data_IF_651657059670
#
_entry.id   IF_651657059670
#
_cell.length_a   1.000
_cell.length_b   1.000
_cell.length_c   1.000
_cell.angle_alpha   90.00
_cell.angle_beta   90.00
_cell.angle_gamma   90.00
#
_symmetry.space_group_name_H-M   'P 1'
#
loop_
_entity.id
_entity.type
_entity.pdbx_description
1 polymer ?
#
# COMPACT_ATOMS: atom_id res chain seq x y z
N UNK A 1 -5.85 -18.44 -6.52
CA UNK A 1 -4.07 -18.35 -6.15
C UNK A 1 -3.59 -17.54 -7.17
N UNK A 2 -2.29 -16.56 -7.40
CA UNK A 2 -2.08 -15.92 -8.30
C UNK A 2 -0.48 -16.46 -8.95
N UNK A 3 -0.30 -16.18 -10.06
CA UNK A 3 0.91 -17.01 -10.58
C UNK A 3 1.75 -15.72 -10.97
N UNK A 4 2.87 -15.58 -11.05
CA UNK A 4 3.71 -14.93 -11.05
C UNK A 4 3.65 -13.76 -12.62
N UNK A 5 3.25 -14.20 -13.60
CA UNK A 5 3.36 -13.82 -14.96
C UNK A 5 2.19 -12.41 -14.73
N UNK A 6 0.49 -13.32 -14.07
CA UNK A 6 -0.20 -11.81 -13.34
C UNK A 6 0.39 -10.85 -12.82
N UNK A 7 0.94 -11.38 -11.81
CA UNK A 7 1.87 -10.38 -10.90
C UNK A 7 2.35 -9.20 -11.34
N UNK A 8 3.27 -9.75 -12.35
CA UNK A 8 4.43 -9.16 -12.94
C UNK A 8 3.37 -8.15 -14.22
N UNK A 9 3.01 -8.52 -14.88
CA UNK A 9 1.90 -7.61 -15.55
C UNK A 9 1.20 -6.86 -15.27
N UNK A 10 0.70 -6.69 -13.83
CA UNK A 10 0.00 -5.91 -13.11
C UNK A 10 0.89 -4.51 -12.39
N UNK A 11 1.95 -5.27 -11.84
CA UNK A 11 2.98 -4.38 -11.37
C UNK A 11 3.62 -3.37 -12.43
N UNK A 12 3.54 -3.81 -13.74
CA UNK A 12 4.18 -3.31 -14.70
C UNK A 12 3.33 -2.17 -15.16
N UNK A 13 2.25 -2.39 -15.39
CA UNK A 13 1.33 -1.45 -15.58
C UNK A 13 0.57 -0.18 -14.48
N UNK A 14 1.88 -0.39 -13.38
CA UNK A 14 1.52 0.72 -12.15
C UNK A 14 2.72 1.19 -11.92
N UNK A 15 4.22 0.95 -13.20
CA UNK A 15 5.34 1.83 -12.97
C UNK A 15 6.29 0.82 -12.20
N UNK A 16 5.66 -0.35 -11.51
CA UNK A 16 6.46 -1.10 -10.38
C UNK A 16 7.63 -2.20 -11.25
N UNK A 17 8.94 -1.82 -11.07
CA UNK A 17 9.53 -2.97 -11.57
C UNK A 17 10.20 -3.68 -10.09
N UNK A 18 10.25 -4.50 -10.18
CA UNK A 18 10.85 -5.88 -9.19
C UNK A 18 11.71 -6.46 -9.79
N UNK A 19 12.59 -7.71 -9.09
CA UNK A 19 12.97 -8.91 -10.32
C UNK A 19 12.46 -9.56 -9.60
N UNK A 20 12.85 -10.55 -10.50
CA UNK A 20 11.27 -11.98 -10.84
C UNK A 20 11.98 -12.85 -9.01
N UNK A 21 12.90 -12.63 -8.28
CA UNK A 21 13.18 -13.55 -7.31
C UNK A 21 12.33 -12.93 -6.14
N UNK A 22 12.02 -11.55 -6.10
CA UNK A 22 11.53 -10.85 -5.04
C UNK A 22 9.84 -11.12 -5.62
N UNK A 23 9.88 -10.75 -7.07
CA UNK A 23 8.28 -11.07 -7.27
C UNK A 23 7.65 -12.20 -6.49
N UNK A 24 8.25 -13.30 -7.04
CA UNK A 24 8.29 -14.68 -6.28
C UNK A 24 7.95 -14.69 -4.76
N UNK A 25 9.03 -14.13 -4.22
CA UNK A 25 8.52 -14.14 -2.40
C UNK A 25 7.32 -13.77 -2.15
N UNK A 26 7.12 -12.72 -2.94
CA UNK A 26 5.68 -11.92 -2.13
C UNK A 26 4.75 -12.57 -2.94
N UNK A 27 4.85 -13.39 -4.27
CA UNK A 27 3.11 -14.27 -4.93
C UNK A 27 3.68 -15.35 -3.45
N UNK A 28 4.33 -15.98 -3.03
CA UNK A 28 4.32 -16.93 -1.94
C UNK A 28 3.66 -16.61 -0.34
N UNK A 29 4.04 -15.38 -0.36
CA UNK A 29 3.24 -14.39 0.96
C UNK A 29 1.81 -14.13 1.08
N UNK A 30 1.66 -13.76 -0.20
CA UNK A 30 0.27 -13.85 -0.55
C UNK A 30 -0.75 -15.05 -0.87
N UNK A 31 0.00 -15.86 -1.33
CA UNK A 31 -0.99 -16.67 -1.37
C UNK A 31 -1.28 -17.54 0.04
N UNK A 32 -0.50 -17.15 1.19
CA UNK A 32 -0.74 -18.01 2.62
C UNK A 32 -1.96 -17.48 3.17
N UNK A 33 -2.54 -16.27 2.62
CA UNK A 33 -3.69 -15.48 2.65
C UNK A 33 -4.77 -16.63 1.63
N UNK A 34 -4.63 -17.33 1.28
CA UNK A 34 -5.84 -18.12 0.25
C UNK A 34 -6.73 -18.99 0.88
N UNK A 35 -6.37 -19.29 2.53
CA UNK A 35 -7.81 -19.93 3.39
C UNK A 35 -8.32 -19.10 3.42
N UNK A 36 -7.82 -17.78 3.98
CA UNK A 36 -9.06 -16.88 4.23
C UNK A 36 -9.82 -16.32 3.14
N UNK A 37 -9.35 -16.12 2.07
CA UNK A 37 -9.96 -15.61 1.22
C UNK A 37 -11.00 -16.87 0.23
N UNK A 38 -10.67 -17.79 0.16
CA UNK A 38 -11.91 -18.58 -0.01
C UNK A 38 -12.68 -18.92 0.70
N UNK A 39 -12.35 -18.59 2.22
CA UNK A 39 -14.03 -18.57 2.86
C UNK A 39 -15.05 -17.58 3.14
N UNK A 40 -14.38 -16.43 2.62
CA UNK A 40 -14.81 -15.30 2.52
C UNK A 40 -15.43 -14.62 1.62
N UNK A 41 -15.12 -14.71 0.14
CA UNK A 41 -14.72 -13.90 -0.86
C UNK A 41 -14.60 -15.21 -2.17
N UNK A 42 -15.94 -14.87 -3.15
CA UNK A 42 -16.01 -15.49 -4.87
C UNK A 42 -14.52 -14.89 -5.12
N UNK A 43 -13.89 -16.20 -6.11
CA UNK A 43 -12.63 -16.55 -6.76
C UNK A 43 -12.31 -15.26 -7.91
N UNK A 44 -13.19 -14.37 -7.94
CA UNK A 44 -12.61 -12.96 -8.32
C UNK A 44 -12.55 -11.87 -7.97
N UNK A 45 -12.83 -12.04 -6.48
CA UNK A 45 -12.91 -10.89 -5.19
C UNK A 45 -11.19 -11.12 -4.94
N UNK A 46 -11.19 -12.50 -4.44
CA UNK A 46 -10.11 -12.77 -3.96
C UNK A 46 -8.77 -12.70 -4.94
N UNK A 47 -8.48 -12.63 -6.04
CA UNK A 47 -7.95 -12.24 -6.98
C UNK A 47 -7.69 -10.80 -7.01
N UNK A 48 -8.57 -10.02 -6.95
CA UNK A 48 -8.50 -8.25 -6.45
C UNK A 48 -7.60 -8.21 -5.61
N UNK A 49 -7.97 -8.74 -4.32
CA UNK A 49 -7.60 -8.46 -3.30
C UNK A 49 -5.75 -8.72 -3.26
N UNK A 50 -5.86 -10.08 -3.48
CA UNK A 50 -4.26 -10.33 -3.51
C UNK A 50 -3.38 -9.87 -4.47
N UNK A 51 -3.58 -8.58 -5.71
CA UNK A 51 -3.38 -8.20 -6.51
C UNK A 51 -2.95 -7.03 -5.78
N UNK A 52 -4.15 -5.64 -5.06
CA UNK A 52 -4.10 -5.00 -4.64
C UNK A 52 -2.93 -5.20 -3.18
N UNK A 53 -3.08 -6.10 -2.49
CA UNK A 53 -1.82 -6.66 -1.62
C UNK A 53 -0.20 -6.79 -2.15
N UNK A 54 0.05 -7.02 -3.35
CA UNK A 54 0.83 -7.11 -4.44
C UNK A 54 1.50 -5.51 -4.56
N UNK A 55 0.68 -5.07 -4.97
CA UNK A 55 0.86 -3.64 -5.07
C UNK A 55 1.21 -2.62 -4.26
N UNK A 56 1.00 -2.77 -2.87
CA UNK A 56 0.93 -2.05 -1.84
C UNK A 56 2.13 -2.54 -0.88
N UNK A 57 3.03 -3.78 -1.39
CA UNK A 57 4.14 -4.40 -1.44
C UNK A 57 5.11 -4.01 -2.46
N UNK A 58 4.80 -3.77 -3.38
CA UNK A 58 5.74 -3.56 -4.41
C UNK A 58 6.19 -1.58 -4.56
N UNK A 59 5.35 -0.94 -4.09
CA UNK A 59 4.89 0.68 -3.18
C UNK A 59 6.28 0.70 -2.61
N UNK A 60 5.53 -0.47 -1.44
CA UNK A 60 6.99 0.02 -0.14
C UNK A 60 8.51 -0.35 -0.72
N UNK A 61 8.59 -1.23 -1.87
CA UNK A 61 10.24 -1.71 -1.66
C UNK A 61 10.75 -0.34 -2.72
N UNK A 62 10.49 0.27 -3.28
CA UNK A 62 11.05 0.94 -3.92
C UNK A 62 10.34 1.87 -5.31
N UNK A 63 10.25 3.48 -5.17
CA UNK A 63 9.26 4.23 -5.95
C UNK A 63 10.21 4.70 -7.18
N UNK A 64 10.74 4.31 -8.00
CA UNK A 64 11.49 4.65 -9.13
C UNK A 64 11.10 5.79 -9.60
N UNK A 65 11.39 7.12 -9.22
CA UNK A 65 9.98 7.96 -9.97
C UNK A 65 10.77 8.61 -11.49
N UNK A 66 10.72 8.61 -12.32
CA UNK A 66 10.82 9.48 -13.39
C UNK A 66 9.95 10.69 -13.58
N UNK A 67 11.39 11.69 -13.28
CA UNK A 67 10.83 13.10 -12.99
C UNK A 67 11.06 13.68 -14.40
N UNK A 68 12.04 13.25 -15.33
CA UNK A 68 11.70 13.94 -16.63
C UNK A 68 12.35 12.46 -17.32
N UNK A 69 11.88 12.63 -18.34
CA UNK A 69 12.42 11.80 -19.79
C UNK A 69 12.29 12.18 -20.98
N UNK A 70 13.71 13.08 -21.63
CA UNK A 70 13.76 13.79 -22.58
C UNK A 70 14.17 12.64 -23.69
N UNK A 71 13.53 12.81 -24.91
CA UNK A 71 13.88 12.32 -26.03
C UNK A 71 14.68 12.47 -26.94
N UNK A 72 15.30 11.39 -27.90
CA UNK A 72 16.37 12.65 -28.54
C UNK A 72 15.96 13.40 -29.63
N UNK A 73 14.68 13.28 -29.51
CA UNK A 73 13.67 14.56 -30.71
C UNK A 73 13.24 15.27 -30.12
N UNK A 74 13.44 15.87 -28.73
CA UNK A 74 13.20 16.94 -28.21
C UNK A 74 11.71 16.53 -27.23
N UNK A 75 10.81 15.50 -27.32
CA UNK A 75 9.87 15.45 -27.23
C UNK A 75 9.87 14.77 -25.50
N UNK A 76 9.29 15.65 -24.86
CA UNK A 76 9.39 15.92 -23.55
C UNK A 76 7.89 15.19 -23.02
N UNK A 77 8.04 14.06 -22.25
CA UNK A 77 6.56 13.55 -21.38
C UNK A 77 7.17 13.95 -20.28
N UNK A 78 6.35 14.84 -19.49
CA UNK A 78 6.41 14.93 -17.88
C UNK A 78 4.94 14.72 -17.02
N UNK A 79 5.30 13.47 -16.70
CA UNK A 79 4.27 12.90 -15.70
C UNK A 79 3.83 12.98 -14.22
N UNK A 80 3.33 13.73 -13.55
CA UNK A 80 2.66 13.90 -12.47
C UNK A 80 1.88 13.26 -11.57
N UNK A 81 2.50 12.08 -11.00
CA UNK A 81 1.86 10.77 -10.08
C UNK A 81 1.83 11.43 -8.93
N UNK A 82 0.47 11.62 -7.91
CA UNK A 82 0.45 11.77 -6.91
C UNK A 82 2.04 11.68 -5.90
N UNK A 83 1.95 12.42 -5.09
CA UNK A 83 3.02 12.19 -4.26
C UNK A 83 2.57 10.32 -3.19
N UNK A 84 4.39 10.02 -3.12
CA UNK A 84 4.07 8.63 -2.38
C UNK A 84 3.42 8.28 -1.61
N UNK A 85 3.40 9.05 -0.67
CA UNK A 85 2.08 8.84 0.81
C UNK A 85 0.93 9.05 -0.06
N UNK A 86 0.21 9.63 -1.09
CA UNK A 86 -1.47 9.75 -1.86
C UNK A 86 -1.35 8.63 -2.26
N UNK A 87 -0.30 8.04 -2.97
CA UNK A 87 -0.34 6.75 -3.82
C UNK A 87 -0.76 5.56 -2.52
N UNK A 88 0.24 5.40 -2.09
CA UNK A 88 0.13 4.71 -0.59
C UNK A 88 -1.52 4.47 0.09
N UNK A 89 -1.72 5.53 0.51
CA UNK A 89 -2.81 6.05 0.82
C UNK A 89 -4.44 5.25 0.37
N UNK A 90 -4.27 5.80 -1.28
CA UNK A 90 -5.20 5.37 -1.91
C UNK A 90 -5.04 3.65 -1.97
N UNK A 91 -3.95 2.94 -2.29
CA UNK A 91 -4.01 1.42 -2.76
C UNK A 91 -4.56 1.33 -0.88
N UNK A 92 -4.16 1.45 0.20
CA UNK A 92 -4.34 0.97 1.05
C UNK A 92 -6.34 1.07 1.61
N UNK A 93 -6.55 2.27 0.94
CA UNK A 93 -7.89 2.58 1.44
C UNK A 93 -8.71 1.84 0.06
N UNK A 94 -8.28 1.12 -1.13
CA UNK A 94 -8.85 0.19 -1.93
C UNK A 94 -9.08 -1.34 -1.01
N UNK A 95 -7.45 -1.28 -0.66
CA UNK A 95 -7.72 -3.00 0.15
C UNK A 95 -8.96 -2.76 1.26
N UNK A 96 -8.80 -2.03 2.07
CA UNK A 96 -9.62 -1.86 3.37
C UNK A 96 -11.45 -1.75 2.99
N UNK A 97 -11.24 -0.83 1.32
CA UNK A 97 -12.70 -1.32 1.18
C UNK A 97 -13.22 -3.04 0.74
N UNK A 98 -12.10 -3.32 -0.10
CA UNK A 98 -12.38 -4.76 -0.79
C UNK A 98 -12.32 -5.76 0.23
N UNK A 99 -11.35 -6.21 1.04
CA UNK A 99 -10.95 -6.58 2.21
C UNK A 99 -11.82 -6.42 2.96
N UNK A 100 -12.94 -6.42 3.53
CA UNK A 100 -13.70 -5.92 4.77
C UNK A 100 -13.33 -7.17 5.69
N UNK A 101 -13.75 -8.32 5.69
CA UNK A 101 -12.50 -9.20 6.76
C UNK A 101 -11.51 -9.15 7.48
N UNK A 102 -10.91 -8.60 6.94
CA UNK A 102 -9.26 -8.46 7.38
C UNK A 102 -8.10 -9.57 6.92
N UNK A 103 -8.62 -10.16 6.32
CA UNK A 103 -7.32 -11.47 6.14
C UNK A 103 -5.96 -10.94 5.19
N UNK A 104 -6.01 -9.70 5.13
CA UNK A 104 -4.92 -9.32 4.67
C UNK A 104 -4.07 -8.24 5.83
N UNK A 105 -4.53 -7.99 6.74
CA UNK A 105 -4.26 -7.23 7.91
C UNK A 105 -2.75 -7.35 8.28
N UNK A 106 -2.55 -8.76 8.60
CA UNK A 106 -1.13 -9.18 8.98
C UNK A 106 -0.08 -8.86 7.86
N UNK A 107 -0.42 -8.51 6.69
CA UNK A 107 0.71 -8.97 5.91
C UNK A 107 0.91 -6.96 4.98
N UNK A 108 0.17 -6.11 5.76
CA UNK A 108 0.11 -5.00 5.06
C UNK A 108 1.50 -4.34 5.74
N UNK A 109 2.64 -4.12 4.91
CA UNK A 109 3.68 -3.18 5.67
C UNK A 109 3.09 -1.92 6.51
N UNK A 110 4.46 -1.55 7.59
CA UNK A 110 3.79 -0.01 7.72
C UNK A 110 3.94 1.10 7.19
N UNK A 111 2.76 1.83 7.51
CA UNK A 111 2.79 3.27 6.80
C UNK A 111 3.66 3.82 6.76
N UNK A 112 4.32 4.23 5.77
CA UNK A 112 5.97 4.67 5.56
C UNK A 112 5.94 6.29 5.54
N UNK A 113 4.76 6.64 5.59
CA UNK A 113 4.20 8.17 5.93
C UNK A 113 3.98 8.49 7.33
N UNK A 114 3.66 7.66 8.38
CA UNK A 114 3.22 7.66 9.62
C UNK A 114 4.80 8.84 10.16
N UNK A 115 4.99 9.87 10.41
CA UNK A 115 5.99 10.92 11.36
C UNK A 115 4.87 10.70 12.38
N UNK A 116 5.51 9.76 13.28
CA UNK A 116 5.50 9.53 14.91
C UNK A 116 4.81 11.35 15.34
N UNK A 117 3.63 11.97 15.25
CA UNK A 117 3.32 12.99 15.74
C UNK A 117 3.15 12.30 17.51
N UNK A 118 4.40 12.66 17.95
CA UNK A 118 4.44 12.49 19.67
C UNK A 118 3.65 14.01 19.85
N UNK A 119 2.38 13.63 19.85
CA UNK A 119 1.47 15.16 20.34
C UNK A 119 1.55 15.13 21.50
N UNK A 120 2.67 15.87 22.14
CA UNK A 120 2.72 16.65 23.50
C UNK A 120 0.99 17.33 23.63
N UNK A 121 0.35 16.67 24.19
CA UNK A 121 -1.05 17.11 25.10
C UNK A 121 -0.50 18.02 26.39
N UNK A 122 -0.12 19.10 26.18
CA UNK A 122 -0.32 20.00 27.15
C UNK A 122 -2.06 20.25 27.83
N UNK A 123 -2.43 19.93 28.68
CA UNK A 123 -3.38 20.01 29.42
C UNK A 123 -2.89 21.38 30.43
N UNK A 124 -4.00 22.28 30.38
CA UNK A 124 -3.50 23.42 30.68
C UNK A 124 -4.57 23.42 31.90
N UNK A 125 -3.60 23.22 33.28
CA UNK A 125 -4.03 22.89 34.48
C UNK A 125 -4.98 24.12 35.06
N UNK A 126 -6.37 23.47 35.01
CA UNK A 126 -7.05 24.36 35.83
C UNK A 126 -6.64 24.77 36.98
N UNK A 127 -6.32 26.26 37.87
CA UNK A 127 -6.35 25.96 39.42
C UNK A 127 -7.65 25.65 39.80
N UNK A 128 -7.79 25.03 40.59
CA UNK A 128 -8.82 24.34 41.80
C UNK A 128 -8.97 25.99 42.89
N UNK A 129 -9.96 26.92 41.87
CA UNK A 129 -10.57 27.63 43.15
C UNK A 129 -11.45 26.65 44.10
N UNK A 130 -10.59 26.04 45.28
CA UNK A 130 -11.35 25.83 46.53
C UNK A 130 -12.24 26.70 47.20
N UNK A 131 -13.04 27.23 47.02
CA UNK A 131 -14.25 27.76 47.84
C UNK A 131 -14.16 27.05 48.91
N UNK A 132 -14.25 27.40 50.46
CA UNK A 132 -14.92 27.46 51.72
C UNK A 132 -13.83 26.93 53.15
N UNK A 133 -14.10 27.96 53.79
CA UNK A 133 -14.30 28.42 55.31
C UNK A 133 -14.23 29.68 55.73
#
# INVERSE_FOLDING_TARGET
MVTLEKAKEYLQSQGINLPDFMLQALVDDVNSIQECLDAHYPASKALAIQMYLLALMGLAQGDKYISSQTGPNGASRSFRYQSFPDRWKGALALLRVTDKHGCANDLIPPDPTNTAFAGIWIARGGCMCGGGR
#
